data_IF_485178216954
#
_entry.id   IF_485178216954
#
_cell.length_a   1.000
_cell.length_b   1.000
_cell.length_c   1.000
_cell.angle_alpha   90.00
_cell.angle_beta   90.00
_cell.angle_gamma   90.00
#
_symmetry.space_group_name_H-M   'P 1'
#
loop_
_entity.id
_entity.type
_entity.pdbx_description
1 polymer ?
#
# COMPACT_ATOMS: atom_id res chain seq x y z
N UNK A 1 -7.59 -17.22 19.07
CA UNK A 1 -8.06 -17.98 17.69
C UNK A 1 -6.37 -18.60 17.44
N UNK A 2 -6.51 -19.88 17.68
CA UNK A 2 -5.12 -20.46 17.66
C UNK A 2 -4.93 -20.67 15.83
N UNK A 3 -4.84 -19.43 15.04
CA UNK A 3 -4.83 -19.81 13.33
C UNK A 3 -2.97 -19.42 13.52
N UNK A 4 -2.28 -20.41 13.32
CA UNK A 4 -0.71 -20.88 12.86
C UNK A 4 -0.60 -20.88 11.38
N UNK A 5 -1.25 -20.99 10.40
CA UNK A 5 -1.28 -21.45 9.01
C UNK A 5 -2.56 -20.81 8.21
N UNK A 6 -2.11 -20.80 7.22
CA UNK A 6 -3.14 -20.71 5.82
C UNK A 6 -3.88 -21.00 5.83
N UNK A 7 -3.68 -22.44 6.06
CA UNK A 7 -4.98 -23.71 6.11
C UNK A 7 -5.92 -23.37 7.38
N UNK A 8 -5.55 -23.09 8.81
CA UNK A 8 -6.38 -22.83 9.70
C UNK A 8 -7.01 -21.45 9.57
N UNK A 9 -6.65 -20.43 8.87
CA UNK A 9 -7.12 -19.40 8.40
C UNK A 9 -8.35 -19.55 7.35
N UNK A 10 -8.13 -20.28 6.32
CA UNK A 10 -8.76 -20.80 5.78
C UNK A 10 -9.96 -21.71 6.03
N UNK A 11 -10.13 -22.35 6.99
CA UNK A 11 -11.05 -23.16 7.79
C UNK A 11 -11.56 -22.21 9.09
N UNK A 12 -11.14 -21.57 9.04
CA UNK A 12 -11.80 -20.36 10.18
C UNK A 12 -13.42 -19.98 9.64
N UNK A 13 -14.63 -19.45 11.10
CA UNK A 13 -15.47 -19.01 10.89
C UNK A 13 -15.44 -17.55 10.23
N UNK A 14 -15.86 -17.36 8.97
CA UNK A 14 -15.64 -16.03 8.30
C UNK A 14 -16.90 -15.09 8.86
N UNK A 15 -18.17 -15.18 9.81
CA UNK A 15 -18.51 -14.25 10.45
C UNK A 15 -17.54 -14.05 11.95
N UNK A 16 -17.21 -14.52 12.18
CA UNK A 16 -15.80 -14.47 13.23
C UNK A 16 -15.03 -13.73 13.13
N UNK A 17 -14.28 -13.92 12.09
CA UNK A 17 -13.09 -13.40 11.39
C UNK A 17 -13.71 -11.99 10.59
N UNK A 18 -14.56 -11.69 10.77
CA UNK A 18 -15.11 -10.22 9.74
C UNK A 18 -15.16 -9.34 11.22
N UNK A 19 -15.99 -9.84 12.08
CA UNK A 19 -16.36 -9.17 13.33
C UNK A 19 -14.96 -8.71 14.30
N UNK A 20 -13.94 -9.61 14.41
CA UNK A 20 -13.19 -9.54 14.99
C UNK A 20 -12.01 -8.72 14.37
N UNK A 21 -11.76 -8.63 12.99
CA UNK A 21 -10.51 -8.09 12.21
C UNK A 21 -10.97 -7.76 10.70
N UNK A 22 -12.15 -7.42 10.22
CA UNK A 22 -12.95 -6.39 9.46
C UNK A 22 -13.29 -7.35 7.85
N UNK A 23 -13.24 -6.34 7.05
CA UNK A 23 -13.57 -7.22 5.78
C UNK A 23 -12.42 -8.16 5.15
N UNK A 24 -10.95 -7.33 5.18
CA UNK A 24 -9.58 -8.14 4.87
C UNK A 24 -9.61 -8.79 5.26
N UNK A 25 -9.64 -9.42 6.61
CA UNK A 25 -9.45 -10.75 6.76
C UNK A 25 -10.25 -11.53 5.95
N UNK A 26 -11.63 -11.68 6.20
CA UNK A 26 -12.85 -12.10 5.67
C UNK A 26 -12.56 -12.95 4.27
N UNK A 27 -12.07 -10.88 3.55
CA UNK A 27 -11.65 -11.67 2.26
C UNK A 27 -10.66 -12.56 1.66
N UNK A 28 -9.29 -12.56 2.50
CA UNK A 28 -8.67 -12.92 2.77
C UNK A 28 -8.69 -14.79 2.86
N UNK A 29 -9.10 -15.45 3.93
CA UNK A 29 -9.98 -16.75 4.17
C UNK A 29 -10.60 -16.70 3.15
N UNK A 30 -11.41 -16.02 2.40
CA UNK A 30 -11.95 -16.88 1.25
C UNK A 30 -11.24 -16.90 0.33
N UNK A 31 -10.21 -16.34 -0.26
CA UNK A 31 -9.48 -16.50 -1.12
C UNK A 31 -8.79 -17.46 -0.98
N UNK A 32 -8.31 -18.06 -0.03
CA UNK A 32 -7.78 -19.22 0.54
C UNK A 32 -8.31 -20.84 0.37
N UNK A 33 -9.76 -20.09 0.59
CA UNK A 33 -10.69 -21.33 -0.24
C UNK A 33 -11.18 -21.31 -1.33
N UNK A 34 -10.28 -20.68 -2.63
CA UNK A 34 -10.20 -20.77 -3.85
C UNK A 34 -11.35 -19.67 -4.28
N UNK A 35 -11.86 -18.83 -3.78
CA UNK A 35 -12.96 -17.52 -4.43
C UNK A 35 -12.40 -16.62 -4.12
N UNK A 36 -12.17 -16.47 -5.93
CA UNK A 36 -11.59 -14.81 -6.39
C UNK A 36 -12.21 -13.82 -5.68
N UNK A 37 -11.84 -12.98 -4.94
CA UNK A 37 -12.42 -11.77 -4.07
C UNK A 37 -11.73 -10.32 -5.19
N UNK A 38 -11.04 -10.70 -5.81
CA UNK A 38 -10.43 -9.33 -6.51
C UNK A 38 -9.86 -10.16 -8.03
N UNK A 39 -10.48 -8.96 -9.00
CA UNK A 39 -10.36 -9.34 -10.58
C UNK A 39 -8.47 -9.22 -10.31
N UNK A 40 -8.28 -9.79 -11.47
CA UNK A 40 -6.55 -9.03 -12.04
C UNK A 40 -7.20 -8.67 -12.85
N UNK A 41 -6.57 -7.27 -12.84
CA UNK A 41 -7.09 -6.03 -13.80
C UNK A 41 -5.68 -6.38 -15.05
N UNK A 42 -5.81 -6.53 -16.05
CA UNK A 42 -4.85 -6.56 -17.13
C UNK A 42 -3.38 -5.57 -16.93
N UNK A 43 -4.21 -4.01 -16.39
CA UNK A 43 -3.48 -2.81 -16.57
C UNK A 43 -3.49 -2.19 -15.61
N UNK A 44 -2.62 -1.75 -14.47
CA UNK A 44 -2.67 -1.21 -13.52
C UNK A 44 -3.46 0.32 -13.70
N UNK A 45 -4.52 0.96 -13.35
CA UNK A 45 -4.48 2.59 -13.61
C UNK A 45 -3.63 3.45 -13.83
N UNK A 46 -3.46 4.14 -14.37
CA UNK A 46 -2.88 5.42 -14.16
C UNK A 46 -2.74 6.00 -12.79
N UNK A 47 -1.67 6.53 -12.56
CA UNK A 47 -1.35 6.66 -11.31
C UNK A 47 -2.00 8.05 -10.69
N UNK A 48 -2.99 7.95 -9.69
CA UNK A 48 -4.12 8.92 -9.10
C UNK A 48 -3.21 10.09 -8.62
N UNK A 49 -1.91 10.10 -7.97
CA UNK A 49 -0.90 10.26 -7.35
C UNK A 49 0.39 10.76 -7.89
N UNK A 50 1.34 11.42 -7.94
CA UNK A 50 2.78 11.55 -7.87
C UNK A 50 3.43 11.61 -6.33
N UNK A 51 4.18 10.95 -6.00
CA UNK A 51 4.62 11.34 -5.01
C UNK A 51 6.74 11.52 -5.37
N UNK A 52 7.46 12.25 -4.14
CA UNK A 52 9.04 12.35 -4.70
C UNK A 52 9.24 12.28 -2.73
N UNK A 53 8.97 11.52 -2.00
CA UNK A 53 9.67 11.74 -1.08
C UNK A 53 11.31 10.82 -0.26
N UNK A 54 12.08 11.78 0.20
CA UNK A 54 13.34 11.03 0.50
C UNK A 54 13.57 11.44 1.74
N UNK A 55 14.30 10.12 2.63
CA UNK A 55 14.35 10.54 3.96
C UNK A 55 15.74 11.70 3.70
N UNK A 56 16.04 12.57 4.95
CA UNK A 56 16.91 13.32 5.17
C UNK A 56 18.36 12.74 5.93
N UNK A 57 19.55 12.68 5.60
CA UNK A 57 20.02 11.79 5.94
C UNK A 57 20.28 12.48 7.63
N UNK A 58 20.52 13.29 7.73
CA UNK A 58 20.76 14.62 9.21
C UNK A 58 19.50 15.27 9.18
N UNK A 59 19.02 15.47 10.24
CA UNK A 59 18.17 16.99 9.94
C UNK A 59 18.83 18.37 9.67
N UNK A 60 17.86 18.96 8.82
CA UNK A 60 17.99 20.21 8.21
C UNK A 60 17.18 21.08 9.02
N UNK A 61 17.82 22.20 9.56
CA UNK A 61 17.22 23.44 10.35
C UNK A 61 17.50 24.56 9.29
N UNK A 62 18.54 25.07 8.69
CA UNK A 62 18.29 26.16 8.08
C UNK A 62 17.66 26.00 6.31
N UNK A 63 16.71 27.13 6.41
CA UNK A 63 16.20 27.66 5.44
C UNK A 63 16.46 27.16 3.71
N UNK A 64 17.81 27.33 4.05
CA UNK A 64 18.27 27.16 2.49
C UNK A 64 18.54 25.30 1.89
N UNK A 65 18.51 25.21 3.16
CA UNK A 65 19.07 23.09 2.36
C UNK A 65 17.25 22.89 2.66
N UNK A 66 16.52 23.18 3.11
CA UNK A 66 14.80 23.40 2.57
C UNK A 66 14.68 23.76 1.82
N UNK A 67 14.72 24.77 1.21
CA UNK A 67 14.53 25.20 0.31
C UNK A 67 15.49 24.31 -1.18
N UNK A 68 16.15 24.15 -1.08
CA UNK A 68 17.06 22.82 -2.27
C UNK A 68 16.37 21.67 -2.16
N UNK A 69 16.16 20.71 -0.69
CA UNK A 69 15.45 20.03 -0.95
C UNK A 69 14.05 20.03 -1.68
N UNK A 70 13.47 20.68 -1.10
CA UNK A 70 12.01 21.27 -1.97
C UNK A 70 11.92 21.02 -3.26
N UNK A 71 13.28 22.03 -4.39
CA UNK A 71 13.19 22.23 -5.29
C UNK A 71 13.50 20.79 -6.02
N UNK A 72 14.38 19.97 -5.41
CA UNK A 72 15.16 18.50 -5.78
C UNK A 72 14.24 17.49 -6.29
N UNK A 73 13.11 17.31 -5.01
CA UNK A 73 12.08 17.06 -4.65
C UNK A 73 10.78 17.19 -6.04
N UNK A 74 10.64 17.83 -6.00
CA UNK A 74 9.25 18.71 -6.80
C UNK A 74 10.08 18.84 -8.23
N UNK A 75 10.97 18.80 -8.61
CA UNK A 75 11.27 18.72 -10.11
C UNK A 75 11.47 16.71 -10.31
N UNK A 76 11.89 16.12 -9.48
CA UNK A 76 11.84 14.78 -9.51
C UNK A 76 10.39 14.21 -9.78
N UNK A 77 9.47 14.96 -8.72
CA UNK A 77 8.09 14.77 -9.27
C UNK A 77 7.10 15.36 -10.63
N UNK A 78 7.69 16.62 -11.02
CA UNK A 78 7.63 17.14 -11.98
C UNK A 78 8.18 16.14 -13.54
N UNK A 79 9.64 15.24 -13.49
CA UNK A 79 10.20 14.04 -14.00
C UNK A 79 9.06 13.17 -14.53
N UNK A 80 8.33 12.80 -12.97
CA UNK A 80 7.73 11.31 -13.32
C UNK A 80 6.42 11.48 -13.70
N UNK A 81 5.57 13.25 -13.45
CA UNK A 81 4.45 13.16 -13.91
C UNK A 81 4.69 13.35 -15.58
N UNK A 82 5.95 13.89 -16.13
CA UNK A 82 5.77 13.70 -17.63
C UNK A 82 5.79 12.27 -18.20
N UNK A 83 6.82 11.81 -17.54
CA UNK A 83 6.81 10.04 -17.87
C UNK A 83 5.42 9.17 -17.72
N UNK A 84 4.05 10.12 -17.23
CA UNK A 84 3.48 9.37 -16.71
C UNK A 84 2.18 8.83 -18.39
#
# INVERSE_FOLDING_TARGET
MNIKTAWDLSSANLSLLRKRFGVVMEKTARKLRGITCLKMEPESPAKKEICSSRAFGQRVYDLNGLKQAVASYTTRAAEKLRSQ
#
